data_IF_866078336851
#
_entry.id   IF_866078336851
#
_cell.length_a   1.000
_cell.length_b   1.000
_cell.length_c   1.000
_cell.angle_alpha   90.00
_cell.angle_beta   90.00
_cell.angle_gamma   90.00
#
_symmetry.space_group_name_H-M   'P 1'
#
loop_
_entity.id
_entity.type
_entity.pdbx_description
1 polymer ?
#
# COMPACT_ATOMS: atom_id res chain seq x y z
N UNK A 1 -26.36 -6.55 18.43
CA UNK A 1 -26.47 -6.02 16.63
C UNK A 1 -25.15 -5.57 16.88
N UNK A 2 -24.41 -6.03 15.24
CA UNK A 2 -23.10 -5.72 15.40
C UNK A 2 -23.14 -4.77 14.10
N UNK A 3 -21.75 -4.05 14.17
CA UNK A 3 -21.42 -3.00 13.20
C UNK A 3 -21.36 -3.18 11.82
N UNK A 4 -21.39 -4.57 11.50
CA UNK A 4 -21.76 -5.26 10.52
C UNK A 4 -22.88 -5.28 9.64
N UNK A 5 -23.77 -5.61 10.47
CA UNK A 5 -25.04 -5.56 10.29
C UNK A 5 -25.88 -4.10 10.03
N UNK A 6 -25.38 -3.31 10.89
CA UNK A 6 -25.80 -1.61 10.98
C UNK A 6 -24.87 -1.40 8.49
N UNK A 7 -23.60 -1.59 9.17
CA UNK A 7 -23.10 -1.93 7.33
C UNK A 7 -24.13 -2.06 5.89
N UNK A 8 -24.57 -3.47 6.20
CA UNK A 8 -25.52 -3.91 5.58
C UNK A 8 -26.79 -3.87 5.52
N UNK A 9 -27.13 -3.00 6.51
CA UNK A 9 -28.63 -2.78 6.62
C UNK A 9 -28.77 -1.67 5.97
N UNK A 10 -28.28 -0.90 6.36
CA UNK A 10 -27.92 1.04 6.06
C UNK A 10 -27.53 1.17 4.57
N UNK A 11 -26.41 0.25 4.48
CA UNK A 11 -25.33 0.49 3.39
C UNK A 11 -24.25 1.46 3.25
N UNK A 12 -24.28 2.31 4.77
CA UNK A 12 -23.39 2.74 5.15
C UNK A 12 -21.59 2.35 5.57
N UNK A 13 -20.41 2.45 4.79
CA UNK A 13 -19.16 2.46 5.40
C UNK A 13 -18.32 2.48 6.73
N UNK A 14 -19.85 2.74 7.53
CA UNK A 14 -19.26 2.32 9.25
C UNK A 14 -18.34 1.12 9.44
N UNK A 15 -17.32 1.77 10.33
CA UNK A 15 -16.43 0.73 11.01
C UNK A 15 -16.15 1.14 12.10
N UNK A 16 -15.64 0.26 12.84
CA UNK A 16 -14.90 0.63 14.16
C UNK A 16 -13.73 1.31 14.14
N UNK A 17 -13.56 2.37 14.68
CA UNK A 17 -12.45 3.34 14.99
C UNK A 17 -12.73 4.48 13.47
N UNK A 18 -13.41 3.90 12.32
CA UNK A 18 -13.39 4.86 11.52
C UNK A 18 -13.86 6.58 11.74
N UNK A 19 -13.56 7.66 11.44
CA UNK A 19 -13.78 8.79 11.11
C UNK A 19 -14.79 9.21 10.99
N UNK A 20 -15.45 9.94 11.46
CA UNK A 20 -17.18 10.65 10.79
C UNK A 20 -17.34 12.18 11.30
N UNK A 21 -18.04 12.62 10.32
CA UNK A 21 -18.27 14.07 10.63
C UNK A 21 -19.52 14.16 10.97
N UNK A 22 -20.30 13.75 12.45
CA UNK A 22 -21.33 14.29 12.73
C UNK A 22 -21.83 15.60 12.87
N UNK A 23 -23.15 15.85 12.14
CA UNK A 23 -23.82 17.47 12.49
C UNK A 23 -22.57 18.67 12.37
N UNK A 24 -21.46 18.41 11.61
CA UNK A 24 -20.75 19.26 11.03
C UNK A 24 -19.11 19.47 12.38
N UNK A 25 -19.66 18.27 13.35
CA UNK A 25 -18.38 17.76 14.48
C UNK A 25 -17.80 16.57 13.78
N UNK A 26 -16.71 16.70 13.80
CA UNK A 26 -15.52 15.13 13.78
C UNK A 26 -15.19 14.80 14.83
N UNK A 27 -15.64 13.46 14.74
CA UNK A 27 -15.74 12.78 15.65
C UNK A 27 -15.37 10.85 15.27
N UNK A 28 -15.25 10.22 15.70
CA UNK A 28 -14.55 8.64 16.07
C UNK A 28 -15.86 7.70 16.22
N UNK A 29 -15.95 6.70 15.62
CA UNK A 29 -16.93 5.36 15.77
C UNK A 29 -16.45 4.37 16.33
N UNK A 30 -16.81 4.52 17.66
CA UNK A 30 -16.23 4.07 18.97
C UNK A 30 -17.03 2.26 19.22
N UNK A 31 -18.22 2.03 18.64
CA UNK A 31 -18.76 1.01 18.30
C UNK A 31 -20.67 1.01 17.83
N UNK A 32 -21.10 0.17 18.08
CA UNK A 32 -22.79 0.49 18.00
C UNK A 32 -23.51 -0.15 19.02
N UNK A 33 -24.55 0.83 19.45
CA UNK A 33 -25.62 0.65 20.32
C UNK A 33 -27.41 0.56 19.62
N UNK A 34 -27.91 -0.22 19.70
CA UNK A 34 -29.27 -1.03 18.50
C UNK A 34 -28.81 -0.86 17.11
N UNK A 35 -29.60 0.10 16.99
CA UNK A 35 -29.57 0.77 15.19
C UNK A 35 -28.73 1.82 15.58
N UNK A 36 -27.92 2.68 16.33
CA UNK A 36 -27.47 3.58 15.98
C UNK A 36 -25.97 3.53 16.11
N UNK A 37 -25.40 4.26 15.68
CA UNK A 37 -23.16 4.16 15.84
C UNK A 37 -23.36 4.91 16.98
N UNK A 38 -22.07 4.18 17.71
CA UNK A 38 -21.90 5.02 18.97
C UNK A 38 -20.57 6.07 18.12
N UNK A 39 -20.59 7.33 18.21
CA UNK A 39 -19.38 7.95 17.96
C UNK A 39 -19.45 9.05 19.06
N UNK A 40 -17.88 9.13 19.12
CA UNK A 40 -17.56 10.24 19.71
C UNK A 40 -17.07 11.28 19.35
N UNK A 41 -17.78 12.68 19.45
CA UNK A 41 -16.96 13.73 19.35
C UNK A 41 -16.30 14.10 19.71
N UNK A 42 -15.34 14.95 18.87
CA UNK A 42 -14.10 15.63 19.45
C UNK A 42 -14.15 16.59 20.33
N UNK A 43 -13.42 16.23 21.67
CA UNK A 43 -14.03 17.71 23.04
C UNK A 43 -15.05 16.75 23.49
N UNK A 44 -15.95 15.96 23.19
CA UNK A 44 -16.78 14.63 24.09
C UNK A 44 -16.05 14.04 25.03
N UNK A 45 -16.17 13.64 26.22
CA UNK A 45 -15.91 12.82 27.22
C UNK A 45 -16.61 11.34 26.78
N UNK A 46 -17.55 11.41 26.46
CA UNK A 46 -18.89 10.17 26.22
C UNK A 46 -19.23 9.75 24.39
N UNK A 47 -18.95 8.98 24.19
CA UNK A 47 -19.90 8.48 22.86
C UNK A 47 -21.47 8.67 22.64
N UNK A 48 -21.88 9.38 22.20
CA UNK A 48 -23.36 9.51 21.95
C UNK A 48 -23.75 8.34 20.61
N UNK A 49 -24.77 8.12 20.68
CA UNK A 49 -25.30 7.47 19.72
C UNK A 49 -26.25 8.08 18.35
N UNK A 50 -26.06 8.00 17.33
CA UNK A 50 -26.46 8.53 16.39
C UNK A 50 -27.00 7.62 15.34
N UNK A 51 -27.70 8.01 14.04
CA UNK A 51 -28.51 7.39 13.44
C UNK A 51 -27.25 7.46 11.96
N UNK A 52 -27.07 6.46 11.89
CA UNK A 52 -26.06 6.14 10.31
C UNK A 52 -26.30 6.91 9.09
N UNK A 53 -27.57 7.39 9.05
CA UNK A 53 -27.84 7.96 7.83
C UNK A 53 -28.16 9.48 8.36
N UNK A 54 -28.41 10.06 8.95
CA UNK A 54 -29.35 11.51 9.73
C UNK A 54 -27.88 12.23 9.93
N UNK A 55 -27.20 12.97 9.24
CA UNK A 55 -26.30 14.20 9.45
C UNK A 55 -25.17 13.63 9.98
N UNK A 56 -24.73 12.15 9.41
CA UNK A 56 -23.45 11.84 9.39
C UNK A 56 -23.14 11.26 8.05
N UNK A 57 -21.46 12.49 8.10
CA UNK A 57 -20.86 12.46 6.50
C UNK A 57 -19.53 11.44 7.21
N UNK A 58 -19.52 10.05 6.63
CA UNK A 58 -18.58 9.49 6.92
C UNK A 58 -17.21 9.77 6.03
N UNK A 59 -16.36 10.32 6.58
CA UNK A 59 -14.86 10.06 6.60
C UNK A 59 -14.25 8.71 6.23
N UNK A 60 -14.53 8.48 5.17
CA UNK A 60 -13.57 7.23 4.88
C UNK A 60 -12.24 7.08 5.27
N UNK A 61 -11.94 6.20 6.10
CA UNK A 61 -10.51 6.10 6.49
C UNK A 61 -9.64 6.45 5.08
N UNK A 62 -8.99 7.27 4.85
CA UNK A 62 -8.25 7.79 3.75
C UNK A 62 -7.75 6.29 3.30
N UNK A 63 -8.48 6.13 1.73
CA UNK A 63 -7.99 4.73 1.02
C UNK A 63 -6.62 4.66 0.96
N UNK A 64 -5.83 4.23 1.49
CA UNK A 64 -4.27 3.75 2.33
C UNK A 64 -3.85 4.34 1.09
N UNK A 65 -3.02 5.76 1.10
CA UNK A 65 -2.42 6.20 -0.13
C UNK A 65 -2.38 5.31 -1.07
N UNK A 66 -3.38 5.84 -2.40
CA UNK A 66 -3.08 5.74 -3.65
C UNK A 66 -2.15 4.11 -3.92
N UNK A 67 -3.22 3.27 -4.48
CA UNK A 67 -3.19 1.95 -5.18
C UNK A 67 -2.47 2.10 -6.29
N UNK A 68 -1.52 3.27 -6.90
CA UNK A 68 -0.80 3.95 -8.06
C UNK A 68 0.11 2.48 -7.91
N UNK A 69 0.15 1.67 -8.48
CA UNK A 69 0.55 0.62 -9.07
C UNK A 69 2.03 1.26 -9.94
N UNK A 70 3.14 0.69 -9.12
CA UNK A 70 4.32 1.31 -9.66
C UNK A 70 4.87 0.16 -10.05
N UNK A 71 5.96 0.01 -11.33
CA UNK A 71 7.14 -1.04 -11.91
C UNK A 71 8.29 -0.59 -11.35
N UNK A 72 9.00 -1.71 -10.37
CA UNK A 72 10.36 -1.53 -10.32
C UNK A 72 10.68 -1.79 -11.74
N UNK A 73 12.19 -1.25 -12.39
CA UNK A 73 12.95 -1.52 -13.19
C UNK A 73 14.12 -1.31 -13.12
N UNK A 74 15.42 -1.95 -13.80
CA UNK A 74 16.85 -1.73 -13.49
C UNK A 74 17.60 -1.26 -14.87
N UNK A 75 18.02 -0.48 -14.72
CA UNK A 75 19.33 -0.29 -16.18
C UNK A 75 19.79 -1.48 -16.45
N UNK A 76 21.05 -1.52 -17.72
CA UNK A 76 22.05 -2.06 -17.31
C UNK A 76 22.83 -2.32 -16.85
N UNK A 77 23.11 -1.02 -16.29
CA UNK A 77 24.46 -0.78 -14.86
C UNK A 77 23.77 -1.20 -13.96
N UNK A 78 22.47 -1.88 -13.61
CA UNK A 78 22.42 -2.54 -12.23
C UNK A 78 21.79 -1.39 -11.44
N UNK A 79 21.06 -0.08 -11.66
CA UNK A 79 20.36 0.73 -11.18
C UNK A 79 19.00 0.51 -10.99
N UNK A 80 18.37 0.54 -9.76
CA UNK A 80 16.72 0.06 -9.53
C UNK A 80 16.29 1.48 -9.53
N UNK A 81 15.39 1.57 -10.45
CA UNK A 81 14.32 2.77 -9.94
C UNK A 81 12.82 2.41 -10.35
N UNK A 82 11.94 3.24 -10.28
CA UNK A 82 10.44 3.31 -10.19
C UNK A 82 9.67 3.84 -10.74
N UNK A 83 8.78 3.64 -11.91
CA UNK A 83 8.13 4.40 -12.44
C UNK A 83 6.68 3.74 -12.76
N UNK A 84 5.43 4.35 -13.42
CA UNK A 84 4.04 4.05 -13.97
C UNK A 84 4.47 2.76 -15.25
N UNK A 85 5.70 3.22 -15.60
CA UNK A 85 5.68 2.36 -16.71
C UNK A 85 7.29 1.22 -17.29
N UNK A 86 7.68 0.94 -17.61
CA UNK A 86 9.29 0.45 -17.96
C UNK A 86 9.62 1.50 -19.27
N UNK A 87 10.72 2.23 -19.21
CA UNK A 87 10.85 3.41 -20.43
C UNK A 87 11.94 1.90 -21.25
N UNK A 88 12.28 2.08 -22.23
CA UNK A 88 12.43 1.41 -23.28
C UNK A 88 14.39 1.24 -22.83
N UNK A 89 14.90 -0.17 -23.41
CA UNK A 89 15.82 -0.45 -22.37
C UNK A 89 16.01 -0.04 -21.07
N UNK A 90 15.04 -0.16 -20.01
CA UNK A 90 15.23 -0.84 -18.58
C UNK A 90 14.10 -2.26 -18.97
N UNK A 91 14.96 -2.77 -17.57
CA UNK A 91 13.70 -4.32 -17.21
C UNK A 91 13.11 -3.93 -16.42
N UNK A 92 11.78 -4.38 -16.14
CA UNK A 92 10.88 -4.46 -15.51
C UNK A 92 11.40 -6.09 -14.57
N UNK A 93 11.34 -5.40 -12.64
CA UNK A 93 11.94 -6.51 -12.20
C UNK A 93 10.51 -7.42 -11.33
N UNK A 94 9.26 -5.94 -11.07
CA UNK A 94 8.45 -6.03 -10.36
C UNK A 94 7.74 -4.89 -10.24
N UNK A 95 6.17 -5.15 -9.77
CA UNK A 95 5.40 -4.40 -10.25
C UNK A 95 4.49 -4.82 -8.62
N UNK A 96 3.06 -4.05 -8.81
CA UNK A 96 2.59 -3.68 -7.51
C UNK A 96 2.25 -1.96 -6.82
N UNK A 97 1.72 -2.15 -5.30
CA UNK A 97 1.62 -1.56 -4.68
C UNK A 97 2.93 -0.56 -4.57
N UNK A 98 2.76 0.63 -5.04
CA UNK A 98 3.75 1.68 -4.72
C UNK A 98 4.56 1.37 -3.33
N UNK A 99 4.46 1.65 -2.29
CA UNK A 99 4.58 1.60 -0.99
C UNK A 99 5.48 -0.10 -1.00
N UNK A 100 4.97 -1.27 -1.00
CA UNK A 100 4.83 -2.47 -0.47
C UNK A 100 6.16 -2.66 -1.93
N UNK A 101 6.59 -2.12 -3.13
CA UNK A 101 7.13 -2.79 -3.74
C UNK A 101 8.71 -1.64 -3.49
N UNK A 102 8.26 -0.44 -3.14
CA UNK A 102 9.35 0.15 -2.18
C UNK A 102 9.79 -0.80 -1.40
N UNK A 103 9.38 -0.78 -0.37
CA UNK A 103 9.67 -1.59 1.11
C UNK A 103 10.13 -2.83 0.43
N UNK A 104 10.05 -3.63 -0.31
CA UNK A 104 10.36 -4.89 -0.46
C UNK A 104 12.10 -4.60 -1.28
N UNK A 105 11.62 -3.81 -2.39
CA UNK A 105 13.28 -3.74 -3.40
C UNK A 105 14.17 -2.92 -2.18
N UNK A 106 13.84 -1.92 -1.27
CA UNK A 106 14.62 -1.56 -0.62
C UNK A 106 15.36 -2.42 0.61
N UNK A 107 14.70 -3.66 0.58
CA UNK A 107 15.43 -4.21 1.69
C UNK A 107 16.14 -5.26 0.80
N UNK A 108 15.70 -5.82 -0.47
CA UNK A 108 16.34 -6.96 -0.89
C UNK A 108 17.54 -6.20 -1.77
N UNK A 109 17.49 -4.78 -2.27
CA UNK A 109 18.29 -4.26 -2.96
C UNK A 109 19.69 -4.04 -2.44
N UNK A 110 20.59 -4.08 -3.03
CA UNK A 110 22.29 -3.40 -2.42
C UNK A 110 22.34 -2.10 -2.09
N UNK A 111 22.34 -1.54 -1.49
CA UNK A 111 22.75 0.03 -1.31
C UNK A 111 23.77 -0.05 -1.88
N UNK A 112 23.64 0.92 -2.43
CA UNK A 112 25.20 1.65 -2.96
C UNK A 112 26.02 2.66 -1.54
N UNK A 113 27.14 2.97 -1.68
CA UNK A 113 27.68 3.44 -0.49
C UNK A 113 27.20 5.05 -0.58
N UNK A 114 26.67 5.35 -1.22
CA UNK A 114 25.99 6.69 -1.36
C UNK A 114 24.87 6.66 -0.13
N UNK A 115 24.06 5.37 -0.19
CA UNK A 115 22.63 5.06 0.46
C UNK A 115 21.20 5.91 -0.17
N UNK A 116 21.71 6.43 -1.66
CA UNK A 116 20.48 6.95 -2.02
C UNK A 116 20.15 6.40 -3.57
N UNK A 117 21.26 5.46 -3.91
CA UNK A 117 21.02 4.14 -5.35
C UNK A 117 20.72 2.94 -4.86
N UNK A 118 19.58 2.05 -4.98
CA UNK A 118 19.35 0.81 -4.71
C UNK A 118 19.79 0.18 -6.33
N UNK A 119 20.75 -1.09 -6.08
CA UNK A 119 21.37 -1.80 -7.07
C UNK A 119 21.08 -3.18 -7.31
N UNK A 120 20.94 -3.73 -8.55
CA UNK A 120 20.37 -5.05 -8.48
C UNK A 120 21.82 -5.75 -7.75
N UNK A 121 21.73 -6.69 -6.75
CA UNK A 121 22.35 -7.42 -6.39
C UNK A 121 23.36 -8.26 -7.01
N UNK A 122 24.36 -8.42 -7.30
CA UNK A 122 24.88 -9.59 -8.56
C UNK A 122 25.36 -8.77 -10.08
N UNK A 123 24.45 -7.54 -10.13
CA UNK A 123 24.88 -7.14 -11.51
C UNK A 123 26.05 -5.69 -10.86
N UNK A 124 26.27 -5.05 -9.70
CA UNK A 124 27.53 -4.47 -10.07
C UNK A 124 28.77 -4.93 -10.17
N UNK A 125 28.75 -6.19 -9.91
CA UNK A 125 30.07 -7.25 -9.65
C UNK A 125 30.19 -7.84 -10.56
N UNK A 126 29.04 -7.88 -12.08
CA UNK A 126 29.36 -8.63 -13.18
C UNK A 126 30.66 -7.79 -13.98
N UNK A 127 31.45 -9.21 -14.30
CA UNK A 127 32.09 -8.79 -15.59
C UNK A 127 31.62 -8.05 -16.45
N UNK A 128 30.59 -8.58 -17.00
CA UNK A 128 30.11 -8.75 -18.45
C UNK A 128 29.00 -8.74 -17.81
N UNK A 129 28.12 -8.62 -19.40
CA UNK A 129 26.68 -8.15 -19.79
C UNK A 129 25.65 -9.58 -19.25
N UNK A 130 26.18 -10.30 -19.68
CA UNK A 130 25.57 -12.02 -19.23
C UNK A 130 25.84 -11.87 -18.52
N UNK A 131 26.45 -12.02 -17.16
CA UNK A 131 26.60 -12.45 -16.19
C UNK A 131 25.91 -11.42 -15.30
N UNK A 132 25.73 -10.20 -15.88
CA UNK A 132 24.66 -9.46 -14.95
C UNK A 132 23.30 -10.11 -15.19
N UNK A 133 22.64 -10.23 -16.48
CA UNK A 133 21.54 -10.83 -16.89
C UNK A 133 21.25 -12.23 -16.33
N UNK A 134 22.56 -12.81 -15.73
CA UNK A 134 22.22 -14.51 -14.68
C UNK A 134 22.10 -13.62 -13.35
N UNK A 135 22.66 -12.65 -13.27
CA UNK A 135 22.31 -12.32 -11.50
C UNK A 135 21.00 -11.47 -11.84
N UNK A 136 20.96 -11.09 -12.89
CA UNK A 136 18.87 -10.51 -12.29
C UNK A 136 17.86 -11.20 -12.80
N UNK A 137 18.08 -12.69 -13.51
CA UNK A 137 17.45 -13.48 -13.68
C UNK A 137 16.87 -14.41 -12.03
N UNK A 138 18.27 -14.60 -11.48
CA UNK A 138 18.20 -15.12 -10.24
C UNK A 138 17.57 -13.89 -9.27
N UNK A 139 17.94 -12.73 -9.47
CA UNK A 139 17.04 -11.77 -8.33
C UNK A 139 15.52 -12.04 -8.44
N UNK A 140 15.02 -11.77 -9.71
CA UNK A 140 13.80 -11.59 -10.07
C UNK A 140 12.76 -13.06 -9.53
N UNK A 141 13.67 -14.07 -9.81
CA UNK A 141 13.13 -15.57 -9.29
C UNK A 141 12.85 -15.41 -7.86
N UNK A 142 13.90 -15.35 -7.07
CA UNK A 142 14.02 -14.67 -5.78
C UNK A 142 12.75 -13.57 -5.03
N UNK A 143 12.70 -12.69 -5.78
CA UNK A 143 11.34 -11.68 -5.47
C UNK A 143 10.30 -12.75 -5.57
N UNK A 144 10.46 -13.75 -6.54
CA UNK A 144 8.84 -14.11 -6.77
C UNK A 144 8.45 -14.97 -5.66
N UNK A 145 9.68 -15.43 -4.72
CA UNK A 145 9.03 -16.20 -3.58
C UNK A 145 8.22 -15.14 -2.60
N UNK A 146 8.45 -13.91 -3.13
CA UNK A 146 7.58 -13.15 -1.79
C UNK A 146 6.51 -12.23 -2.94
N UNK A 147 5.75 -13.10 -3.52
CA UNK A 147 4.69 -12.30 -4.70
C UNK A 147 3.35 -12.99 -3.12
N UNK A 148 2.43 -11.58 -3.28
CA UNK A 148 1.41 -11.41 -2.21
C UNK A 148 0.61 -10.59 -3.18
N UNK A 149 -0.63 -10.01 -2.06
CA UNK A 149 -1.19 -9.56 -2.41
C UNK A 149 -0.38 -7.89 -2.32
N UNK A 150 -0.82 -6.88 -3.42
CA UNK A 150 0.39 -5.65 -3.46
C UNK A 150 1.54 -5.74 -4.19
N UNK A 151 2.35 -7.00 -4.57
CA UNK A 151 3.85 -7.16 -5.21
C UNK A 151 3.96 -8.21 -5.88
N UNK A 152 4.41 -7.91 -7.34
CA UNK A 152 4.27 -9.32 -8.17
C UNK A 152 5.25 -9.19 -8.84
N UNK A 153 6.70 -10.18 -9.04
CA UNK A 153 7.34 -10.69 -9.62
C UNK A 153 7.51 -10.18 -11.16
N UNK A 154 8.26 -9.56 -11.94
CA UNK A 154 7.62 -9.73 -13.33
C UNK A 154 8.65 -10.59 -14.29
N UNK A 155 9.07 -11.73 -13.70
CA UNK A 155 9.75 -13.02 -14.64
C UNK A 155 9.99 -14.51 -13.43
N UNK A 156 8.71 -14.44 -12.75
CA UNK A 156 8.38 -15.63 -12.27
C UNK A 156 7.41 -16.36 -13.11
#
# INVERSE_FOLDING_TARGET
MSLEHIRNYYGVPAKKGGRVNAYGKSGTITGTSNAHLLIKLDGEKHSNPYHPTDGIEYLEPEPKRSSTNIIAYCWAGGLIQFGPSVPDGAIGIARGEESKVREVIETTARHAKDNERLLVPGVPEAANEREGLAALARYIQWLGERNGPGFRAMGA
#
